data_IF_871011849212
#
_entry.id   IF_871011849212
#
_cell.length_a   1.000
_cell.length_b   1.000
_cell.length_c   1.000
_cell.angle_alpha   90.00
_cell.angle_beta   90.00
_cell.angle_gamma   90.00
#
_symmetry.space_group_name_H-M   'P 1'
#
loop_
_entity.id
_entity.type
_entity.pdbx_description
1 polymer ?
#
# COMPACT_ATOMS: atom_id res chain seq x y z
N UNK A 1 -16.18 16.31 15.01
CA UNK A 1 -16.32 15.24 15.78
C UNK A 1 -15.26 14.29 15.17
N UNK A 2 -13.99 14.40 15.81
CA UNK A 2 -12.97 13.05 15.43
C UNK A 2 -13.45 11.48 14.94
N UNK A 3 -12.97 11.18 13.98
CA UNK A 3 -13.42 9.86 13.58
C UNK A 3 -12.67 8.76 14.71
N UNK A 4 -13.36 7.81 14.60
CA UNK A 4 -12.76 6.78 15.44
C UNK A 4 -11.88 5.94 15.21
N UNK A 5 -10.71 5.13 15.39
CA UNK A 5 -9.97 3.93 14.88
C UNK A 5 -10.80 2.55 15.62
N UNK A 6 -10.95 2.05 14.99
CA UNK A 6 -11.83 0.59 15.27
C UNK A 6 -10.59 -0.45 14.86
N UNK A 7 -9.43 -1.13 15.86
CA UNK A 7 -8.74 -2.08 15.33
C UNK A 7 -9.39 -3.30 15.96
N UNK A 8 -9.81 -4.57 14.95
CA UNK A 8 -10.76 -5.32 15.60
C UNK A 8 -9.53 -6.79 14.93
N UNK A 9 -9.31 -7.95 15.60
CA UNK A 9 -7.99 -8.69 16.05
C UNK A 9 -8.42 -9.99 14.99
N UNK A 10 -7.00 -10.06 14.47
CA UNK A 10 -6.81 -11.24 13.45
C UNK A 10 -7.33 -10.78 12.04
N UNK A 11 -6.83 -10.86 10.76
CA UNK A 11 -6.73 -10.00 9.52
C UNK A 11 -6.68 -9.12 9.08
N UNK A 12 -6.19 -8.11 9.85
CA UNK A 12 -5.98 -6.82 9.03
C UNK A 12 -7.06 -6.35 8.45
N UNK A 13 -7.82 -6.05 9.19
CA UNK A 13 -8.92 -5.17 8.65
C UNK A 13 -8.53 -4.01 9.08
N UNK A 14 -8.57 -2.87 8.35
CA UNK A 14 -7.98 -1.15 8.81
C UNK A 14 -9.14 -0.79 8.60
N UNK A 15 -10.22 -0.41 9.40
CA UNK A 15 -11.31 -0.17 9.07
C UNK A 15 -11.47 1.62 9.38
N UNK A 16 -11.82 2.78 8.81
CA UNK A 16 -12.11 4.05 8.97
C UNK A 16 -13.20 4.07 9.10
N UNK A 17 -14.30 4.32 10.27
CA UNK A 17 -15.22 4.32 10.26
C UNK A 17 -16.17 5.77 10.77
N UNK A 18 -16.95 6.44 10.00
CA UNK A 18 -17.52 7.68 10.80
C UNK A 18 -19.24 7.12 11.13
N UNK A 19 -18.92 7.03 13.06
CA UNK A 19 -20.36 7.10 13.33
C UNK A 19 -21.52 7.72 13.40
N UNK A 20 -22.30 7.67 12.46
CA UNK A 20 -23.92 8.22 12.39
C UNK A 20 -25.08 7.31 12.48
N UNK A 21 -25.98 7.38 13.01
CA UNK A 21 -27.18 6.76 12.91
C UNK A 21 -27.23 5.86 12.04
N UNK A 22 -27.86 4.36 12.05
CA UNK A 22 -27.97 3.61 10.82
C UNK A 22 -26.75 2.98 9.62
N UNK A 23 -25.87 1.84 10.30
CA UNK A 23 -25.23 1.46 9.43
C UNK A 23 -23.48 1.88 9.48
N UNK A 24 -22.57 1.23 10.12
CA UNK A 24 -21.08 2.09 9.94
C UNK A 24 -20.57 2.32 8.48
N UNK A 25 -20.67 2.86 8.32
CA UNK A 25 -19.77 3.64 6.65
C UNK A 25 -18.33 3.33 7.58
N UNK A 26 -17.73 2.46 6.59
CA UNK A 26 -16.47 1.97 6.76
C UNK A 26 -15.15 1.84 5.16
N UNK A 27 -14.30 2.42 5.69
CA UNK A 27 -13.38 2.65 4.48
C UNK A 27 -12.12 1.86 4.66
N UNK A 28 -11.70 1.01 3.53
CA UNK A 28 -10.41 0.13 4.51
C UNK A 28 -9.99 -0.18 3.14
N UNK A 29 -8.69 -0.75 3.25
CA UNK A 29 -7.94 -0.84 2.04
C UNK A 29 -6.99 -2.46 2.93
N UNK A 30 -6.80 -3.60 1.49
CA UNK A 30 -6.58 -4.71 1.77
C UNK A 30 -5.69 -4.95 0.92
N UNK A 31 -4.41 -5.50 1.36
CA UNK A 31 -3.17 -5.47 0.83
C UNK A 31 -3.36 -6.83 0.36
N UNK A 32 -2.98 -7.58 -1.44
CA UNK A 32 -2.99 -8.54 -1.62
C UNK A 32 -2.25 -9.49 -0.57
N UNK A 33 -0.79 -9.23 -0.14
CA UNK A 33 0.50 -9.37 0.30
C UNK A 33 0.88 -8.92 1.25
N UNK A 34 1.16 -9.26 2.31
CA UNK A 34 1.58 -8.54 4.07
C UNK A 34 3.31 -8.79 3.99
N UNK A 35 3.41 -9.51 2.95
CA UNK A 35 5.34 -10.36 2.96
C UNK A 35 5.51 -10.92 1.68
N UNK A 36 6.67 -10.36 0.79
CA UNK A 36 6.89 -10.77 -0.37
C UNK A 36 8.63 -10.84 -0.17
N UNK A 37 9.17 -12.41 -1.07
CA UNK A 37 10.52 -11.88 -1.28
C UNK A 37 10.83 -11.93 -2.77
N UNK A 38 11.47 -11.35 -3.18
CA UNK A 38 11.89 -11.32 -4.64
C UNK A 38 13.39 -11.17 -5.16
N UNK A 39 13.68 -12.13 -5.70
CA UNK A 39 15.04 -11.59 -6.33
C UNK A 39 15.48 -10.66 -7.14
N UNK A 40 16.97 -9.90 -6.56
CA UNK A 40 17.52 -9.06 -7.43
C UNK A 40 17.46 -8.94 -9.05
N UNK A 41 16.91 -8.17 -9.82
CA UNK A 41 17.11 -7.76 -11.02
C UNK A 41 15.32 -8.47 -11.60
N UNK A 42 14.73 -8.78 -10.55
CA UNK A 42 13.60 -9.39 -10.92
C UNK A 42 12.11 -8.77 -10.57
N UNK A 43 11.00 -8.67 -11.44
CA UNK A 43 9.88 -7.34 -10.88
C UNK A 43 8.91 -7.97 -9.83
N UNK A 44 7.84 -7.07 -9.10
CA UNK A 44 6.84 -7.72 -8.51
C UNK A 44 6.03 -6.30 -8.56
N UNK A 45 4.44 -7.19 -8.35
CA UNK A 45 3.46 -6.82 -8.45
C UNK A 45 3.18 -6.55 -6.65
N UNK A 46 2.98 -5.48 -5.93
CA UNK A 46 2.31 -5.05 -4.77
C UNK A 46 1.05 -4.57 -5.41
N UNK A 47 0.14 -5.05 -4.60
CA UNK A 47 -1.31 -4.80 -5.02
C UNK A 47 -2.22 -4.45 -3.70
N UNK A 48 -3.08 -3.82 -3.62
CA UNK A 48 -4.02 -3.08 -2.92
C UNK A 48 -5.66 -2.99 -3.44
N UNK A 49 -6.71 -3.38 -2.60
CA UNK A 49 -7.71 -3.08 -2.81
C UNK A 49 -8.77 -1.67 -1.95
N UNK A 50 -9.14 -1.42 -2.34
CA UNK A 50 -10.13 -0.10 -1.65
C UNK A 50 -11.63 -0.84 -1.73
N UNK A 51 -12.33 -0.66 -0.30
CA UNK A 51 -14.17 -0.37 -0.20
C UNK A 51 -14.09 0.27 0.25
N UNK A 52 -14.78 1.59 -0.42
CA UNK A 52 -15.19 2.72 0.46
C UNK A 52 -16.52 3.16 -0.78
N UNK A 53 -16.88 4.43 -0.63
CA UNK A 53 -18.51 4.51 -1.28
C UNK A 53 -18.15 5.88 -2.46
N UNK A 54 -16.32 6.69 -2.10
CA UNK A 54 -16.44 7.34 -2.77
C UNK A 54 -15.32 6.72 -4.23
N UNK A 55 -15.12 7.30 -5.48
CA UNK A 55 -13.98 6.89 -6.33
C UNK A 55 -12.85 7.72 -6.00
N UNK A 56 -11.59 7.14 -6.09
CA UNK A 56 -10.48 7.75 -5.32
C UNK A 56 -10.13 8.62 -6.63
N UNK A 57 -9.69 10.01 -6.71
CA UNK A 57 -9.23 11.31 -7.68
C UNK A 57 -7.58 11.07 -7.64
N UNK A 58 -6.83 10.69 -6.39
CA UNK A 58 -5.37 10.98 -6.65
C UNK A 58 -4.76 9.61 -6.15
N UNK A 59 -4.06 9.21 -6.10
CA UNK A 59 -3.20 7.74 -5.31
C UNK A 59 -2.09 7.79 -5.88
N UNK A 60 -1.11 7.32 -4.66
CA UNK A 60 0.09 7.20 -4.89
C UNK A 60 0.72 6.15 -3.79
N UNK A 61 1.85 5.08 -4.03
CA UNK A 61 2.69 4.55 -3.32
C UNK A 61 3.61 5.40 -2.99
N UNK A 62 4.38 4.57 -1.51
CA UNK A 62 5.10 5.23 -0.84
C UNK A 62 6.24 4.35 -0.08
N UNK A 63 7.32 4.54 0.31
CA UNK A 63 7.63 3.57 1.38
C UNK A 63 7.74 4.28 2.61
N UNK A 64 7.38 3.09 3.79
CA UNK A 64 7.39 4.17 5.21
C UNK A 64 8.55 4.04 5.89
N UNK A 65 9.69 3.83 5.44
CA UNK A 65 11.18 4.26 6.36
C UNK A 65 11.25 6.01 5.67
N UNK A 66 10.31 6.89 4.79
CA UNK A 66 10.71 8.31 4.26
C UNK A 66 9.53 8.39 5.70
N UNK A 67 10.39 9.94 6.57
CA UNK A 67 9.79 10.66 7.58
C UNK A 67 8.37 11.16 6.97
N UNK A 68 8.49 11.32 6.14
CA UNK A 68 7.00 11.70 5.15
C UNK A 68 7.04 11.04 3.92
N UNK A 69 5.58 11.12 3.43
CA UNK A 69 4.85 9.95 2.33
C UNK A 69 5.18 10.83 1.29
N UNK A 70 6.36 9.99 0.42
CA UNK A 70 6.32 10.67 -1.12
C UNK A 70 5.93 9.96 -2.35
N UNK A 71 5.76 10.15 -3.25
CA UNK A 71 5.46 9.48 -4.24
C UNK A 71 6.80 8.73 -4.87
N UNK A 72 6.31 7.61 -5.16
CA UNK A 72 7.86 6.75 -5.55
C UNK A 72 8.54 7.44 -7.07
N UNK A 73 6.89 7.54 -7.83
CA UNK A 73 7.50 7.97 -9.55
C UNK A 73 7.97 9.80 -9.22
N UNK A 74 8.24 10.14 -8.16
CA UNK A 74 9.31 11.42 -8.27
C UNK A 74 10.70 11.01 -7.62
N UNK A 75 10.92 9.96 -7.28
CA UNK A 75 11.77 9.14 -6.43
C UNK A 75 12.75 9.21 -7.66
N UNK A 76 14.54 9.88 -7.80
CA UNK A 76 15.22 9.21 -8.71
C UNK A 76 15.33 7.58 -8.73
N UNK A 77 16.05 7.11 -7.51
CA UNK A 77 16.13 6.21 -6.98
C UNK A 77 14.72 4.72 -8.28
N UNK A 78 13.60 5.14 -8.36
CA UNK A 78 12.76 4.73 -8.93
C UNK A 78 12.66 4.96 -10.13
N UNK A 79 13.03 5.98 -10.91
CA UNK A 79 12.46 6.20 -12.24
C UNK A 79 12.62 5.33 -13.27
N UNK A 80 12.24 5.43 -13.98
CA UNK A 80 11.62 4.48 -15.05
C UNK A 80 11.50 2.71 -14.71
N UNK A 81 11.97 2.67 -13.54
CA UNK A 81 11.60 1.21 -12.49
C UNK A 81 10.00 0.61 -12.08
N UNK A 82 9.30 2.40 -12.03
CA UNK A 82 7.93 2.28 -10.99
C UNK A 82 6.76 2.29 -12.49
N UNK A 83 5.69 1.14 -12.41
CA UNK A 83 4.79 1.70 -12.53
C UNK A 83 3.34 1.87 -12.10
N UNK A 84 2.24 2.87 -11.67
CA UNK A 84 1.17 2.19 -11.20
C UNK A 84 0.35 2.11 -12.21
N UNK A 85 -0.78 0.83 -11.45
CA UNK A 85 -1.75 0.52 -12.43
C UNK A 85 -2.94 0.56 -11.37
N UNK A 86 -4.39 0.52 -11.70
CA UNK A 86 -5.53 0.49 -11.38
C UNK A 86 -6.35 1.75 -11.31
N UNK A 87 -7.64 1.94 -11.19
CA UNK A 87 -8.11 3.48 -10.93
C UNK A 87 -9.05 3.80 -10.61
N UNK A 88 -10.05 4.43 -9.57
CA UNK A 88 -10.72 4.89 -9.28
C UNK A 88 -11.64 3.95 -7.53
N UNK A 89 -11.34 2.51 -7.99
CA UNK A 89 -11.87 1.81 -6.98
C UNK A 89 -10.82 0.35 -7.23
N UNK A 90 -9.82 0.74 -8.03
CA UNK A 90 -8.71 -0.37 -7.89
C UNK A 90 -9.29 -2.03 -8.64
N UNK A 91 -8.35 -3.04 -8.37
CA UNK A 91 -7.14 -2.85 -7.46
C UNK A 91 -6.00 -2.21 -7.71
N UNK A 92 -5.20 -1.54 -7.05
CA UNK A 92 -3.73 -0.67 -7.46
C UNK A 92 -2.90 -1.69 -7.21
N UNK A 93 -2.17 -1.38 -8.26
CA UNK A 93 -1.10 -2.17 -8.63
C UNK A 93 0.32 -0.99 -8.65
N UNK A 94 1.30 -1.09 -7.81
CA UNK A 94 2.71 -0.98 -7.61
C UNK A 94 3.54 -2.00 -8.03
N UNK A 95 3.94 -1.94 -9.49
CA UNK A 95 5.02 -2.76 -10.28
C UNK A 95 6.19 -2.13 -9.88
N UNK A 96 7.44 -2.59 -9.45
CA UNK A 96 8.42 -2.25 -9.26
C UNK A 96 9.49 -3.27 -10.41
N UNK A 97 10.13 -2.95 -11.12
CA UNK A 97 11.10 -3.94 -11.90
C UNK A 97 12.56 -3.20 -11.70
N UNK A 98 13.41 -4.29 -12.12
CA UNK A 98 15.03 -4.54 -11.71
C UNK A 98 15.31 -3.92 -10.11
N UNK A 99 14.68 -4.94 -9.22
CA UNK A 99 14.52 -4.83 -7.82
C UNK A 99 16.12 -4.71 -7.67
N UNK A 100 16.13 -4.14 -6.69
CA UNK A 100 17.77 -4.17 -5.51
C UNK A 100 17.47 -4.45 -4.69
N UNK A 101 18.23 -4.18 -3.32
CA UNK A 101 18.82 -4.94 -2.65
C UNK A 101 18.46 -3.50 -1.60
N UNK A 102 18.46 -2.21 -1.84
CA UNK A 102 17.84 -1.00 -1.06
C UNK A 102 16.49 -0.61 -1.53
N UNK A 103 15.72 -1.59 -2.86
CA UNK A 103 14.87 -1.32 -2.96
C UNK A 103 13.65 -2.46 -1.65
N UNK A 104 14.54 -3.02 -0.55
CA UNK A 104 13.82 -3.76 0.15
C UNK A 104 13.28 -2.37 1.37
N UNK A 105 12.10 -2.52 1.70
CA UNK A 105 11.17 -1.57 2.19
C UNK A 105 9.74 -1.93 2.46
N UNK A 106 8.68 -1.27 3.40
CA UNK A 106 7.84 -1.33 3.41
C UNK A 106 6.86 -0.77 2.23
N UNK A 107 6.04 -1.09 1.73
CA UNK A 107 5.17 -0.14 0.56
C UNK A 107 4.02 -0.19 1.16
N UNK A 108 3.16 0.94 1.31
CA UNK A 108 2.20 1.27 1.66
C UNK A 108 1.71 2.57 0.27
N UNK A 109 -0.24 2.05 0.23
CA UNK A 109 -0.50 3.12 -0.49
C UNK A 109 -1.21 4.06 0.41
N UNK A 110 -1.51 5.15 -0.56
CA UNK A 110 -2.71 6.54 0.08
C UNK A 110 -3.78 6.69 -1.41
N UNK A 111 -4.16 7.08 -1.08
CA UNK A 111 -5.37 8.08 -2.03
C UNK A 111 -6.23 9.38 -1.51
N UNK A 112 -6.81 9.85 -2.18
CA UNK A 112 -7.22 11.14 -1.70
C UNK A 112 -8.86 10.95 -2.45
N UNK A 113 -9.91 11.56 -1.90
CA UNK A 113 -11.01 11.26 -3.16
C UNK A 113 -11.68 12.61 -2.77
N UNK A 114 -12.57 12.71 -3.07
CA UNK A 114 -13.32 14.50 -3.06
C UNK A 114 -13.37 14.51 -1.63
N UNK A 115 -14.19 13.81 -0.87
CA UNK A 115 -14.50 13.99 0.66
C UNK A 115 -13.43 13.22 1.59
N UNK A 116 -12.24 12.74 1.73
CA UNK A 116 -11.71 11.92 2.41
C UNK A 116 -10.40 11.90 2.20
N UNK A 117 -9.25 12.04 2.75
CA UNK A 117 -8.17 11.73 2.04
C UNK A 117 -7.39 10.05 3.34
N UNK A 118 -6.90 9.36 2.55
CA UNK A 118 -6.66 8.07 3.31
C UNK A 118 -4.83 8.18 3.94
N UNK A 119 -5.26 7.69 5.75
CA UNK A 119 -4.36 8.03 6.22
C UNK A 119 -2.87 7.16 6.18
N UNK A 120 -1.43 7.51 6.42
CA UNK A 120 -0.17 6.86 6.05
C UNK A 120 -0.40 6.28 7.06
N UNK A 121 -0.63 6.17 8.26
CA UNK A 121 -0.53 5.17 9.06
C UNK A 121 -0.62 3.55 9.89
N UNK A 122 -1.12 3.36 8.35
CA UNK A 122 -1.37 2.02 7.84
C UNK A 122 -0.50 0.70 7.52
N UNK A 123 -0.34 0.04 8.02
CA UNK A 123 0.76 -0.97 7.57
C UNK A 123 0.62 -1.60 6.03
N UNK A 124 1.58 -1.80 5.59
CA UNK A 124 1.33 -1.98 3.99
C UNK A 124 2.42 -3.42 3.62
N UNK A 125 2.51 -3.58 2.74
CA UNK A 125 3.30 -4.78 2.34
C UNK A 125 4.64 -4.58 1.89
N UNK A 126 5.40 -5.46 2.87
CA UNK A 126 6.72 -6.15 3.41
C UNK A 126 7.40 -6.66 1.59
N UNK A 127 8.31 -6.06 1.30
CA UNK A 127 9.09 -6.25 -0.09
C UNK A 127 10.94 -7.00 0.55
N UNK A 128 11.17 -8.10 0.73
CA UNK A 128 12.72 -8.33 0.81
C UNK A 128 13.10 -8.94 -0.78
N UNK A 129 14.27 -8.19 -0.60
CA UNK A 129 14.90 -8.24 -2.21
C UNK A 129 16.59 -9.10 -1.63
N UNK A 130 16.33 -10.44 -2.32
CA UNK A 130 17.34 -11.49 -2.48
C UNK A 130 18.34 -11.22 -3.21
N UNK A 131 19.66 -11.23 -2.97
CA UNK A 131 20.68 -11.35 -3.65
C UNK A 131 21.05 -12.87 -4.52
N UNK A 132 20.65 -14.06 -4.02
CA UNK A 132 20.67 -15.38 -4.23
C UNK A 132 19.29 -15.61 -3.49
N UNK A 133 19.12 -16.76 -4.01
CA UNK A 133 18.10 -18.19 -3.63
C UNK A 133 18.69 -18.54 -2.60
N UNK A 134 18.89 -17.95 -1.32
CA UNK A 134 18.57 -18.81 -0.13
C UNK A 134 17.56 -19.39 0.55
N UNK A 135 17.34 -20.54 0.57
CA UNK A 135 15.86 -20.90 1.54
C UNK A 135 15.81 -20.36 2.78
N UNK A 136 15.25 -18.92 2.61
CA UNK A 136 15.15 -18.26 3.76
C UNK A 136 13.33 -17.99 3.97
N UNK A 137 12.58 -19.18 4.58
CA UNK A 137 11.36 -19.13 4.34
C UNK A 137 10.82 -17.56 5.26
N UNK A 138 10.17 -17.03 4.21
CA UNK A 138 9.60 -15.68 4.27
C UNK A 138 7.85 -16.55 4.52
N UNK A 139 8.07 -16.84 5.95
CA UNK A 139 6.47 -16.57 6.62
C UNK A 139 6.49 -15.53 7.17
#
# INVERSE_FOLDING_TARGET
IPPYLVVLPIDLLLCHCVSGVQGQRCYRVTYTKRRTCVLKGSTVDISCTYVGYYSTTSSFWFRSDKSTPEDLTTDPGYAGRVEYTGTYRGPFTLRITDLREEDSAEYRFTFKTDNFEWGHSFPGTTLSVLVQQMEVWCN
#
